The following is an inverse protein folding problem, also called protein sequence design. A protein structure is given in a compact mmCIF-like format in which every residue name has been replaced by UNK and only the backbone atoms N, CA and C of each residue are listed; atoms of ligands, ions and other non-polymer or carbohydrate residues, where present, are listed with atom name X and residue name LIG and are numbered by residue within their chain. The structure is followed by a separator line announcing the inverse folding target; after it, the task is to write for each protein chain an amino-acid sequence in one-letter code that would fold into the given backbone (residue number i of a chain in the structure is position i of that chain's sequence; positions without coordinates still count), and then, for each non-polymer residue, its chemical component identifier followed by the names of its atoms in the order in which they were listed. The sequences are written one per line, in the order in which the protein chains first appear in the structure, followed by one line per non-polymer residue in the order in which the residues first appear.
data_IF_866692625100
#
_entry.id   IF_866692625100
#
_cell.length_a   1.000
_cell.length_b   1.000
_cell.length_c   1.000
_cell.angle_alpha   90.00
_cell.angle_beta   90.00
_cell.angle_gamma   90.00
#
_symmetry.space_group_name_H-M   'P 1'
#
loop_
_entity.id
_entity.type
_entity.pdbx_description
1 polymer ?
#
# COMPACT_ATOMS: atom_id res chain seq x y z
N UNK A 1 -18.75 11.10 -11.50
CA UNK A 1 -20.06 11.35 -10.60
C UNK A 1 -20.50 11.15 -9.26
N UNK A 2 -20.95 12.02 -8.46
CA UNK A 2 -20.81 11.17 -6.94
C UNK A 2 -22.20 10.16 -6.74
N UNK A 3 -21.95 9.33 -6.16
CA UNK A 3 -22.72 8.30 -5.84
C UNK A 3 -23.36 8.51 -4.75
N UNK A 4 -25.04 8.56 -4.14
CA UNK A 4 -25.73 8.81 -3.29
C UNK A 4 -25.63 7.69 -2.01
N UNK A 5 -26.91 7.19 -0.89
CA UNK A 5 -26.59 6.50 -0.06
C UNK A 5 -27.62 5.44 -0.44
N UNK A 6 -28.28 5.47 -1.55
CA UNK A 6 -29.31 4.40 -2.29
C UNK A 6 -28.34 3.71 -2.87
N UNK A 7 -27.45 4.25 -3.80
CA UNK A 7 -26.34 3.49 -4.79
C UNK A 7 -25.53 2.73 -3.73
N UNK A 8 -25.16 2.58 -2.73
CA UNK A 8 -24.42 1.65 -2.11
C UNK A 8 -25.35 0.75 -1.77
N UNK A 9 -26.63 1.07 -1.01
CA UNK A 9 -27.66 0.06 -0.82
C UNK A 9 -27.85 -1.03 -1.54
N UNK A 10 -28.28 -0.58 -2.96
CA UNK A 10 -28.41 -1.45 -4.06
C UNK A 10 -27.29 -2.36 -4.20
N UNK A 11 -25.91 -1.98 -4.36
CA UNK A 11 -24.84 -3.12 -4.16
C UNK A 11 -24.62 -3.85 -3.28
N UNK A 12 -24.68 -3.43 -2.01
CA UNK A 12 -24.81 -4.70 -1.17
C UNK A 12 -26.00 -5.68 -1.36
N UNK A 13 -27.76 -4.66 -1.22
CA UNK A 13 -28.85 -5.43 -1.61
C UNK A 13 -28.80 -6.86 -2.84
N UNK A 14 -28.13 -5.91 -3.83
CA UNK A 14 -28.09 -6.85 -5.00
C UNK A 14 -26.90 -8.48 -4.40
N UNK A 15 -26.15 -8.03 -3.77
CA UNK A 15 -24.93 -9.42 -3.35
C UNK A 15 -25.95 -9.80 -2.21
N UNK A 16 -26.87 -9.40 -1.46
CA UNK A 16 -27.87 -10.46 -0.87
C UNK A 16 -28.26 -11.68 -1.63
N UNK A 17 -28.83 -10.83 -2.72
CA UNK A 17 -29.99 -11.68 -3.50
C UNK A 17 -29.20 -12.96 -4.68
N UNK A 18 -28.12 -12.24 -4.47
CA UNK A 18 -27.08 -12.83 -5.48
C UNK A 18 -26.93 -14.03 -4.63
N UNK A 19 -26.59 -14.09 -3.63
CA UNK A 19 -26.32 -15.12 -2.55
C UNK A 19 -27.52 -16.36 -2.27
N UNK A 20 -28.69 -16.00 -2.46
CA UNK A 20 -29.74 -16.41 -2.30
C UNK A 20 -30.06 -16.76 -3.90
N UNK A 21 -29.53 -17.02 -4.79
CA UNK A 21 -29.93 -17.41 -6.03
C UNK A 21 -30.55 -16.59 -7.06
N UNK A 22 -30.79 -15.65 -6.54
CA UNK A 22 -31.31 -14.31 -7.69
C UNK A 22 -30.15 -13.78 -8.39
N UNK A 23 -30.51 -13.96 -10.01
CA UNK A 23 -29.16 -12.75 -10.77
C UNK A 23 -29.92 -11.60 -11.24
N UNK A 24 -28.69 -10.89 -10.71
CA UNK A 24 -29.49 -9.63 -11.81
C UNK A 24 -27.72 -8.83 -12.57
N UNK A 25 -28.24 -8.79 -13.70
CA UNK A 25 -27.46 -8.31 -14.88
C UNK A 25 -27.27 -6.76 -14.78
N UNK A 26 -27.78 -6.18 -14.16
CA UNK A 26 -27.55 -4.37 -14.12
C UNK A 26 -28.11 -4.19 -12.63
N UNK A 27 -27.40 -2.78 -12.19
CA UNK A 27 -27.69 -2.23 -11.24
C UNK A 27 -29.63 -1.30 -10.96
N UNK A 28 -29.56 -1.25 -12.81
CA UNK A 28 -30.74 -0.74 -13.12
C UNK A 28 -32.27 -1.66 -12.92
N UNK A 29 -31.88 -3.07 -12.99
CA UNK A 29 -32.66 -4.46 -13.24
C UNK A 29 -32.98 -4.38 -10.95
N UNK A 30 -31.75 -3.99 -10.00
CA UNK A 30 -32.20 -3.86 -8.96
C UNK A 30 -33.25 -2.16 -8.46
N UNK A 31 -32.63 -1.71 -9.35
CA UNK A 31 -33.97 -0.36 -9.06
C UNK A 31 -34.94 -0.48 -9.41
N UNK A 32 -34.95 -0.87 -10.58
CA UNK A 32 -36.79 -2.00 -11.21
C UNK A 32 -37.33 -2.61 -10.03
N UNK A 33 -36.55 -3.25 -9.26
CA UNK A 33 -37.42 -4.35 -7.70
C UNK A 33 -37.74 -2.96 -7.06
N UNK A 34 -39.03 -3.20 -7.06
CA UNK A 34 -39.98 -2.99 -5.80
C UNK A 34 -39.82 -3.16 -4.47
N UNK A 35 -39.05 -4.19 -4.29
CA UNK A 35 -38.97 -5.20 -3.05
C UNK A 35 -37.47 -4.10 -2.35
N UNK A 36 -36.56 -3.87 -3.04
CA UNK A 36 -35.21 -3.10 -3.11
C UNK A 36 -35.70 -1.46 -2.54
N UNK A 37 -37.01 -0.90 -2.80
CA UNK A 37 -37.05 0.22 -2.73
C UNK A 37 -37.95 -0.04 -1.20
N UNK A 38 -38.99 -0.68 -1.01
CA UNK A 38 -39.37 -0.96 0.56
C UNK A 38 -38.60 -1.43 1.61
N UNK A 39 -37.58 -1.90 0.91
CA UNK A 39 -36.75 -2.70 2.17
C UNK A 39 -35.29 -0.96 2.20
N UNK A 40 -35.00 -0.23 1.31
CA UNK A 40 -35.08 1.14 1.84
C UNK A 40 -35.14 1.92 2.47
N UNK A 41 -37.08 1.72 2.56
CA UNK A 41 -37.75 2.66 3.11
C UNK A 41 -37.82 2.38 4.79
N UNK A 42 -37.82 0.94 4.96
CA UNK A 42 -37.68 -0.15 6.14
C UNK A 42 -36.90 -0.26 7.08
N UNK A 43 -35.38 0.56 6.35
CA UNK A 43 -34.04 0.09 7.21
C UNK A 43 -33.86 1.21 8.22
N UNK A 44 -33.31 0.61 9.46
CA UNK A 44 -33.52 1.26 11.10
C UNK A 44 -32.42 3.10 10.29
N UNK A 45 -32.82 3.50 11.15
CA UNK A 45 -31.56 5.36 11.09
C UNK A 45 -29.85 4.98 11.21
N UNK A 46 -30.02 3.51 11.67
CA UNK A 46 -28.36 3.42 12.05
C UNK A 46 -27.75 2.63 10.93
N UNK A 47 -28.62 1.53 10.40
CA UNK A 47 -27.76 1.42 8.99
C UNK A 47 -27.90 2.19 7.89
N UNK A 48 -29.36 3.19 7.74
CA UNK A 48 -29.03 3.98 6.92
C UNK A 48 -27.89 5.21 7.09
N UNK A 49 -26.99 5.12 8.53
CA UNK A 49 -26.67 6.15 8.26
C UNK A 49 -24.98 5.51 8.00
N UNK A 50 -24.75 3.96 7.75
CA UNK A 50 -23.48 3.67 7.15
C UNK A 50 -24.10 4.02 5.87
N UNK A 51 -24.75 4.09 5.42
CA UNK A 51 -25.00 4.30 3.47
C UNK A 51 -24.24 5.32 3.21
N UNK A 52 -24.88 6.21 4.54
CA UNK A 52 -24.69 7.80 4.17
C UNK A 52 -23.57 8.16 4.36
N UNK A 53 -22.63 7.14 5.62
CA UNK A 53 -20.94 7.26 5.30
C UNK A 53 -20.54 7.30 4.27
N UNK A 54 -20.50 6.17 3.68
CA UNK A 54 -20.14 5.61 2.48
C UNK A 54 -20.62 6.68 1.28
N UNK A 55 -21.72 7.54 0.98
CA UNK A 55 -22.55 8.13 0.13
C UNK A 55 -21.25 9.64 0.38
N UNK A 56 -21.06 9.83 1.74
CA UNK A 56 -20.04 11.02 1.92
C UNK A 56 -18.57 10.95 1.63
N UNK A 57 -18.36 9.64 1.80
CA UNK A 57 -16.79 9.20 1.50
C UNK A 57 -16.88 9.44 -0.28
N UNK A 58 -17.80 8.89 -0.95
CA UNK A 58 -17.66 8.53 -1.98
C UNK A 58 -17.51 10.39 -2.54
N UNK A 59 -18.07 10.94 -1.83
CA UNK A 59 -18.10 12.57 -2.53
C UNK A 59 -16.96 13.27 -2.26
N UNK A 60 -16.31 13.16 -0.81
CA UNK A 60 -15.01 13.39 -0.35
C UNK A 60 -14.43 13.14 -1.42
N UNK A 61 -13.97 11.56 -1.80
CA UNK A 61 -13.12 10.85 -2.39
C UNK A 61 -13.01 11.63 -4.21
N UNK A 62 -14.80 11.98 -4.64
CA UNK A 62 -14.69 12.37 -6.10
C UNK A 62 -13.92 13.71 -6.06
N UNK A 63 -13.82 14.39 -4.79
CA UNK A 63 -13.85 15.98 -4.51
C UNK A 63 -12.11 15.72 -4.06
N UNK A 64 -11.87 14.94 -3.65
CA UNK A 64 -10.19 15.05 -3.16
C UNK A 64 -9.31 14.19 -4.46
N UNK A 65 -10.06 13.93 -5.66
CA UNK A 65 -9.30 13.66 -6.59
C UNK A 65 -9.03 15.18 -6.99
N UNK A 66 -9.24 16.33 -6.21
CA UNK A 66 -8.64 17.89 -6.07
C UNK A 66 -8.03 17.19 -4.63
N UNK A 67 -6.47 17.14 -5.12
CA UNK A 67 -5.08 16.53 -4.39
C UNK A 67 -5.21 17.89 -3.38
N UNK A 68 -4.93 17.68 -2.08
CA UNK A 68 -4.78 18.18 -1.20
C UNK A 68 -3.08 18.45 -1.63
N UNK A 69 -3.01 19.97 -1.60
CA UNK A 69 -1.84 20.44 -2.02
C UNK A 69 -1.31 21.26 -0.96
N UNK A 70 0.43 21.34 -0.95
CA UNK A 70 0.80 21.66 0.19
C UNK A 70 1.16 23.16 -0.22
N UNK A 71 1.17 24.37 0.45
CA UNK A 71 1.07 25.48 0.18
C UNK A 71 2.04 26.20 -0.98
N UNK A 72 3.01 25.35 -1.63
CA UNK A 72 3.84 25.17 -2.74
C UNK A 72 3.19 24.35 -3.94
N UNK A 73 2.07 23.84 -3.48
CA UNK A 73 0.93 23.24 -4.95
C UNK A 73 1.80 21.91 -5.40
N UNK A 74 2.26 21.09 -4.38
CA UNK A 74 2.29 19.47 -4.15
C UNK A 74 1.71 18.89 -3.71
N UNK A 75 1.09 18.01 -4.27
CA UNK A 75 0.19 17.12 -4.30
C UNK A 75 0.98 16.23 -2.88
N UNK A 76 -0.12 15.51 -1.90
CA UNK A 76 0.37 15.06 -0.50
C UNK A 76 0.39 13.55 -0.67
N UNK A 77 0.13 13.19 -1.88
CA UNK A 77 0.12 12.11 -1.82
C UNK A 77 1.45 11.72 -2.66
N UNK A 78 1.93 12.54 -3.00
CA UNK A 78 3.34 12.37 -4.29
C UNK A 78 4.46 12.09 -2.83
N UNK A 79 3.86 13.48 -1.90
CA UNK A 79 4.87 13.38 -0.82
C UNK A 79 5.31 11.89 -0.34
N UNK A 80 3.75 11.19 0.31
CA UNK A 80 3.75 9.95 0.93
C UNK A 80 4.70 8.69 0.25
N UNK A 81 4.32 8.69 -1.14
CA UNK A 81 4.43 7.84 -1.89
C UNK A 81 6.48 7.83 -1.76
N UNK A 82 6.98 9.07 -2.00
CA UNK A 82 8.49 9.22 -2.31
C UNK A 82 8.90 8.97 -0.89
N UNK A 83 8.35 8.97 0.46
CA UNK A 83 8.69 8.72 1.67
C UNK A 83 8.93 7.07 1.54
N UNK A 84 7.75 6.26 1.31
CA UNK A 84 7.84 5.21 1.56
C UNK A 84 8.63 4.21 0.28
N UNK A 85 9.20 4.94 -0.69
CA UNK A 85 10.02 4.37 -1.57
C UNK A 85 11.70 4.78 -0.85
N UNK A 86 11.54 5.84 -0.62
CA UNK A 86 13.13 5.93 0.43
C UNK A 86 12.71 4.81 1.42
N UNK A 87 12.46 4.33 2.26
CA UNK A 87 12.34 3.85 3.49
C UNK A 87 12.38 2.45 2.45
N UNK A 88 11.78 1.99 1.32
CA UNK A 88 11.63 0.82 0.87
C UNK A 88 13.07 0.41 0.01
N UNK A 89 13.79 1.81 -0.60
CA UNK A 89 15.37 1.63 -0.56
C UNK A 89 16.04 1.45 0.15
N UNK A 90 16.27 2.30 1.51
CA UNK A 90 16.87 2.16 2.57
C UNK A 90 16.92 0.76 3.21
N UNK A 91 16.01 -0.10 2.99
CA UNK A 91 15.85 -1.37 3.34
C UNK A 91 15.99 -2.81 2.79
N UNK A 92 16.39 -2.55 1.35
CA UNK A 92 17.03 -3.02 -0.10
C UNK A 92 18.70 -2.76 0.24
N UNK A 93 19.00 -1.82 0.32
CA UNK A 93 20.35 -1.24 0.73
C UNK A 93 21.10 -2.06 1.79
N UNK A 94 20.55 -2.36 2.83
CA UNK A 94 20.88 -2.90 4.04
C UNK A 94 20.81 -4.31 3.78
N UNK A 95 19.81 -4.73 3.24
CA UNK A 95 19.85 -6.17 2.96
C UNK A 95 20.81 -7.07 1.58
N UNK A 96 21.32 -5.98 1.08
CA UNK A 96 21.88 -6.32 -0.16
C UNK A 96 23.50 -6.14 0.89
N UNK A 97 23.60 -5.31 1.49
CA UNK A 97 25.00 -5.60 2.39
C UNK A 97 25.10 -6.38 3.06
N UNK A 98 23.86 -7.23 4.03
CA UNK A 98 23.76 -8.15 5.03
C UNK A 98 23.96 -9.30 3.95
N UNK A 99 23.62 -9.59 2.78
CA UNK A 99 23.53 -10.77 1.91
C UNK A 99 25.10 -10.72 1.53
N UNK A 100 25.54 -9.81 1.15
CA UNK A 100 27.47 -9.10 0.64
C UNK A 100 28.41 -9.93 1.52
N UNK A 101 27.84 -9.43 2.43
CA UNK A 101 28.64 -9.78 3.97
C UNK A 101 28.61 -11.19 4.50
N UNK A 102 27.04 -11.74 4.56
CA UNK A 102 26.63 -13.41 4.89
C UNK A 102 27.80 -14.21 3.52
N UNK A 103 27.46 -13.82 2.07
CA UNK A 103 28.52 -14.63 1.57
C UNK A 103 29.55 -15.05 1.52
N UNK A 104 30.32 -13.39 1.55
CA UNK A 104 31.72 -13.48 1.99
C UNK A 104 32.25 -14.16 3.11
N UNK A 105 31.55 -14.18 4.26
CA UNK A 105 31.67 -14.92 5.45
C UNK A 105 31.76 -16.84 5.01
N UNK A 106 30.58 -16.80 4.49
CA UNK A 106 30.16 -18.40 3.65
C UNK A 106 31.27 -18.86 3.16
N UNK A 107 31.89 -17.65 2.03
CA UNK A 107 33.28 -18.42 0.96
C UNK A 107 34.04 -18.03 1.33
N UNK A 108 34.59 -17.86 2.50
CA UNK A 108 36.28 -17.65 3.36
C UNK A 108 37.11 -16.76 2.89
N UNK A 109 36.52 -16.39 1.56
CA UNK A 109 37.23 -15.52 0.51
C UNK A 109 37.74 -14.05 1.71
N UNK A 110 36.98 -13.38 2.40
CA UNK A 110 37.33 -11.88 2.86
C UNK A 110 38.51 -12.46 3.45
N UNK A 111 38.03 -13.44 4.93
CA UNK A 111 39.17 -13.86 5.76
C UNK A 111 41.05 -14.37 4.91
N UNK A 112 40.61 -14.92 3.97
CA UNK A 112 41.47 -14.91 3.03
C UNK A 112 42.29 -13.60 2.44
N UNK A 113 41.61 -12.93 1.65
CA UNK A 113 42.43 -11.46 1.38
C UNK A 113 42.83 -10.65 2.43
N UNK A 114 42.02 -10.64 3.73
CA UNK A 114 42.24 -9.83 4.73
C UNK A 114 43.36 -10.52 5.50
N UNK A 115 43.81 -11.71 5.85
CA UNK A 115 45.23 -12.35 6.02
C UNK A 115 46.18 -12.19 5.77
N UNK A 116 45.95 -12.32 4.16
CA UNK A 116 47.28 -12.23 2.93
C UNK A 116 48.14 -10.51 3.02
N UNK A 117 46.65 -9.10 2.79
CA UNK A 117 47.17 -8.45 3.54
C UNK A 117 48.00 -7.84 5.16
N UNK A 118 47.42 -8.06 5.84
CA UNK A 118 48.18 -8.37 7.26
C UNK A 118 49.64 -8.93 6.99
N UNK A 119 49.62 -10.00 6.40
CA UNK A 119 50.90 -11.07 6.53
C UNK A 119 51.84 -9.91 5.59
N UNK A 120 51.28 -9.45 4.41
CA UNK A 120 52.64 -8.05 3.74
C UNK A 120 53.02 -6.82 4.04
N UNK A 121 51.93 -6.59 4.74
CA UNK A 121 52.36 -5.60 5.66
C UNK A 121 53.34 -5.26 6.69
N UNK A 122 53.24 -6.60 7.81
CA UNK A 122 54.03 -6.97 8.39
C UNK A 122 55.87 -7.45 8.05
N UNK A 123 55.52 -8.07 6.80
CA UNK A 123 56.89 -8.65 6.02
C UNK A 123 57.54 -7.16 5.75
N UNK A 124 56.80 -6.29 4.79
CA UNK A 124 57.30 -4.83 4.88
C UNK A 124 58.19 -4.07 5.86
N UNK A 125 56.97 -4.35 6.87
CA UNK A 125 57.33 -3.21 8.02
C UNK A 125 58.50 -4.02 9.09
N UNK A 126 58.53 -5.54 8.65
CA UNK A 126 60.06 -6.45 9.13
C UNK A 126 61.30 -6.13 8.49
N UNK A 127 61.13 -5.78 7.44
CA UNK A 127 62.45 -5.76 6.68
C UNK A 127 62.70 -3.75 6.40
N UNK A 128 61.76 -3.05 6.67
CA UNK A 128 62.22 -1.86 6.51
C UNK A 128 62.80 -1.10 7.95
N UNK A 129 62.58 -2.37 9.49
CA UNK A 129 63.37 -2.16 10.48
C UNK A 129 64.77 -3.13 10.51
N UNK A 130 65.15 -3.14 9.53
CA UNK A 130 66.44 -4.02 9.52
C UNK A 130 68.26 -3.16 8.52
N UNK A 131 67.88 -2.05 8.46
CA UNK A 131 68.39 -1.25 7.87
C UNK A 131 69.29 0.04 9.02
#
# INVERSE_FOLDING_TARGET
MSKNAFYFFMLDWQRRQQRRGETFNSLKDVAADPRCSEEWKNISPQEKGIYIAKAKDSKIKAQGSMSKKTTIGEDLSEVELNAKKEQEFQQKMLQYIDSVVSMGLLHNSIFTKIKIYIYTCKLVLQKGNRN
#
